data_IF_539722391625
#
_entry.id   IF_539722391625
#
_cell.length_a   1.000
_cell.length_b   1.000
_cell.length_c   1.000
_cell.angle_alpha   90.00
_cell.angle_beta   90.00
_cell.angle_gamma   90.00
#
_symmetry.space_group_name_H-M   'P 1'
#
loop_
_entity.id
_entity.type
_entity.pdbx_description
1 polymer ?
#
# COMPACT_ATOMS: atom_id res chain seq x y z
N UNK A 1 11.42 4.10 5.61
CA UNK A 1 11.92 2.78 5.59
C UNK A 1 12.71 2.28 4.17
N UNK A 2 14.16 2.16 4.26
CA UNK A 2 14.31 1.59 3.23
C UNK A 2 14.04 0.80 2.29
N UNK A 3 13.78 1.31 1.16
CA UNK A 3 12.42 0.68 0.27
C UNK A 3 13.38 0.87 -1.23
N UNK A 4 13.39 -0.29 -2.11
CA UNK A 4 14.31 -0.32 -3.49
C UNK A 4 12.90 0.74 -4.04
N UNK A 5 13.64 1.73 -4.65
CA UNK A 5 12.57 2.73 -6.12
C UNK A 5 11.76 2.16 -6.67
N UNK A 6 12.25 0.65 -7.02
CA UNK A 6 11.57 0.23 -8.15
C UNK A 6 10.08 -0.48 -7.36
N UNK A 7 10.13 -0.66 -6.51
CA UNK A 7 8.69 -1.27 -5.36
C UNK A 7 8.51 -0.05 -5.47
N UNK A 8 8.68 0.83 -4.25
CA UNK A 8 7.47 2.00 -4.21
C UNK A 8 6.97 2.54 -5.51
N UNK A 9 7.45 2.89 -7.02
CA UNK A 9 6.56 3.15 -8.43
C UNK A 9 5.75 2.19 -8.49
N UNK A 10 6.57 0.52 -8.58
CA UNK A 10 5.12 -0.11 -8.82
C UNK A 10 4.31 -0.28 -7.58
N UNK A 11 4.02 0.13 -6.31
CA UNK A 11 2.87 0.19 -5.19
C UNK A 11 2.20 1.78 -6.26
N UNK A 12 2.62 2.29 -6.17
CA UNK A 12 2.08 3.82 -6.71
C UNK A 12 1.51 4.00 -7.81
N UNK A 13 1.90 2.82 -8.74
CA UNK A 13 1.19 2.96 -10.41
C UNK A 13 -0.02 1.89 -9.98
N UNK A 14 0.04 0.52 -9.70
CA UNK A 14 -0.83 -0.47 -8.92
C UNK A 14 -2.11 0.70 -8.16
N UNK A 15 -1.73 1.51 -7.48
CA UNK A 15 -2.86 2.01 -5.87
C UNK A 15 -3.29 3.11 -6.99
N UNK A 16 -2.56 3.92 -8.22
CA UNK A 16 -3.08 5.07 -8.92
C UNK A 16 -4.41 4.42 -9.58
N UNK A 17 -4.00 3.12 -10.61
CA UNK A 17 -4.56 2.16 -11.82
C UNK A 17 -5.99 2.01 -11.12
N UNK A 18 -5.84 1.54 -9.80
CA UNK A 18 -7.13 0.36 -9.36
C UNK A 18 -8.03 1.57 -8.46
N UNK A 19 -7.37 3.17 -7.67
CA UNK A 19 -7.16 3.68 -7.01
C UNK A 19 -7.73 3.43 -5.05
N UNK A 20 -7.79 1.63 -5.46
CA UNK A 20 -7.84 1.42 -3.94
C UNK A 20 -6.44 0.07 -3.64
N UNK A 21 -6.56 -0.20 -2.40
CA UNK A 21 -5.48 -1.02 -1.94
C UNK A 21 -6.09 -1.75 -0.86
N UNK A 22 -5.82 -3.41 -1.08
CA UNK A 22 -5.96 -4.18 0.47
C UNK A 22 -4.68 -4.75 0.44
N UNK A 23 -4.74 -4.61 2.22
CA UNK A 23 -3.65 -5.78 2.47
C UNK A 23 -3.99 -6.20 3.77
N UNK A 24 -3.23 -7.47 3.85
CA UNK A 24 -3.37 -8.09 4.96
C UNK A 24 -2.22 -7.86 6.17
N UNK A 25 -2.72 -7.28 7.40
CA UNK A 25 -1.86 -7.19 8.34
C UNK A 25 -1.20 -8.63 8.50
N UNK A 26 -0.27 -8.61 7.64
CA UNK A 26 0.82 -9.73 7.85
C UNK A 26 2.16 -9.20 7.37
N UNK A 27 3.47 -8.70 8.45
CA UNK A 27 4.50 -7.78 8.09
C UNK A 27 5.31 -9.31 7.44
N UNK A 28 5.33 -10.30 7.33
CA UNK A 28 6.54 -11.59 7.20
C UNK A 28 5.93 -12.29 5.97
N UNK A 29 4.45 -11.81 5.28
CA UNK A 29 4.38 -12.32 4.25
C UNK A 29 5.39 -12.13 3.01
N UNK A 30 5.87 -13.08 2.26
CA UNK A 30 7.30 -12.47 1.57
C UNK A 30 6.43 -12.05 0.29
N UNK A 31 5.21 -11.73 -0.25
CA UNK A 31 4.76 -11.61 -1.42
C UNK A 31 3.38 -11.31 -1.42
N UNK A 32 3.08 -9.93 -1.69
CA UNK A 32 1.80 -9.05 -1.78
C UNK A 32 0.83 -10.13 -2.57
N UNK A 33 -0.43 -10.72 -2.53
CA UNK A 33 -1.16 -11.06 -3.61
C UNK A 33 -1.11 -10.63 -4.97
N UNK A 34 -1.50 -9.05 -4.92
CA UNK A 34 -1.49 -8.55 -6.18
C UNK A 34 -0.68 -7.78 -6.65
N UNK A 35 0.75 -7.81 -5.90
CA UNK A 35 2.05 -7.58 -5.91
C UNK A 35 3.05 -8.91 -5.94
N UNK A 36 3.10 -9.85 -6.95
CA UNK A 36 3.94 -11.02 -6.90
C UNK A 36 5.26 -10.83 -6.71
N UNK A 37 6.28 -9.78 -6.89
CA UNK A 37 7.30 -9.05 -6.80
C UNK A 37 7.82 -8.87 -5.39
N UNK A 38 6.62 -8.20 -4.86
CA UNK A 38 7.18 -6.83 -3.68
C UNK A 38 6.36 -7.74 -2.31
N UNK A 39 7.32 -7.33 -1.51
CA UNK A 39 7.05 -7.87 0.07
C UNK A 39 5.73 -7.10 1.19
N UNK A 40 4.65 -7.85 1.55
CA UNK A 40 3.93 -7.07 2.08
C UNK A 40 4.07 -6.39 2.71
N UNK A 41 5.40 -5.84 4.15
CA UNK A 41 5.89 -5.13 4.57
C UNK A 41 6.06 -3.80 3.64
N UNK A 42 6.39 -3.74 2.98
CA UNK A 42 6.83 -2.57 2.13
C UNK A 42 5.60 -2.17 1.19
N UNK A 43 4.48 -2.84 1.19
CA UNK A 43 3.30 -2.32 0.51
C UNK A 43 2.41 -1.29 2.04
N UNK A 44 2.58 -2.17 3.15
CA UNK A 44 1.71 -1.47 4.02
C UNK A 44 2.58 -0.20 4.71
N UNK A 45 3.86 -0.61 4.55
CA UNK A 45 4.94 1.15 4.70
C UNK A 45 4.81 2.12 4.13
N UNK A 46 4.77 1.86 2.77
CA UNK A 46 4.43 2.62 1.48
C UNK A 46 3.42 3.39 1.91
N UNK A 47 1.98 2.90 2.02
CA UNK A 47 0.92 3.03 2.18
C UNK A 47 0.46 3.88 3.67
N UNK A 48 1.25 3.79 4.89
CA UNK A 48 0.97 4.14 5.96
C UNK A 48 1.85 5.25 6.10
N UNK A 49 2.94 5.90 4.83
CA UNK A 49 3.49 7.20 4.93
C UNK A 49 2.64 7.82 4.00
N UNK A 50 1.80 7.40 3.10
CA UNK A 50 1.19 8.74 2.46
C UNK A 50 -0.32 8.80 3.43
N UNK A 51 -0.77 7.61 4.50
CA UNK A 51 -1.43 8.17 4.69
C UNK A 51 -1.60 9.47 6.09
N UNK A 52 0.09 8.89 6.09
CA UNK A 52 0.48 9.98 7.29
C UNK A 52 0.48 11.54 6.59
N UNK A 53 0.32 11.67 5.85
CA UNK A 53 0.21 12.85 4.31
C UNK A 53 -1.14 13.31 4.07
N UNK A 54 -2.25 12.28 4.13
CA UNK A 54 -3.64 13.22 3.82
C UNK A 54 -3.73 12.44 2.61
N UNK A 55 -2.70 11.78 1.78
CA UNK A 55 -3.21 11.27 0.27
C UNK A 55 -4.09 10.13 -0.02
N UNK A 56 -4.26 9.31 1.33
CA UNK A 56 -4.84 8.32 1.17
C UNK A 56 -5.77 8.07 2.52
N UNK A 57 -7.03 7.25 2.24
CA UNK A 57 -7.77 7.39 3.58
C UNK A 57 -7.75 5.57 3.75
N UNK A 58 -7.95 5.56 5.10
CA UNK A 58 -6.95 4.25 5.66
C UNK A 58 -8.40 3.59 6.76
N UNK A 59 -9.29 2.39 6.26
CA UNK A 59 -10.09 1.65 7.35
C UNK A 59 -8.88 0.16 7.42
N UNK A 60 -9.47 -0.17 8.44
CA UNK A 60 -8.77 -1.00 9.20
C UNK A 60 -10.03 -2.34 9.89
N UNK A 61 -10.02 -3.55 8.70
CA UNK A 61 -11.22 -4.43 9.33
C UNK A 61 -10.92 -5.63 9.20
N UNK A 62 -10.80 -6.82 10.33
CA UNK A 62 -10.73 -8.18 9.70
C UNK A 62 -9.34 -8.53 9.45
N UNK A 63 -8.27 -8.08 10.44
CA UNK A 63 -6.94 -8.08 9.79
C UNK A 63 -6.44 -7.38 8.60
N UNK A 64 -7.60 -6.63 7.81
CA UNK A 64 -6.97 -6.38 6.90
C UNK A 64 -7.01 -4.71 6.49
N UNK A 65 -6.18 -4.35 5.75
CA UNK A 65 -6.01 -2.67 5.57
C UNK A 65 -6.27 -2.67 4.64
N UNK A 66 -7.76 -1.42 3.96
CA UNK A 66 -8.14 -1.06 3.06
C UNK A 66 -8.05 0.65 2.84
N UNK A 67 -7.41 0.36 1.58
CA UNK A 67 -6.60 2.06 1.39
C UNK A 67 -7.50 2.36 0.10
N UNK A 68 -8.09 3.95 0.11
CA UNK A 68 -8.71 4.43 -0.99
C UNK A 68 -8.25 6.04 -0.98
N UNK A 69 -7.55 6.12 -2.51
CA UNK A 69 -6.97 7.34 -2.92
C UNK A 69 -8.03 8.31 -2.54
N UNK A 70 -7.15 9.71 -2.22
CA UNK A 70 -8.15 11.03 -1.37
C UNK A 70 -7.76 11.62 -3.08
N UNK A 71 -8.38 12.51 -3.52
CA UNK A 71 -8.26 13.76 -4.60
C UNK A 71 -7.28 14.52 -4.22
N UNK A 72 -6.73 14.57 -3.16
CA UNK A 72 -5.58 15.72 -2.79
C UNK A 72 -4.35 14.78 -2.92
N UNK A 73 -4.13 13.13 -3.18
CA UNK A 73 -3.87 12.23 -3.62
C UNK A 73 -3.38 11.51 -5.21
N UNK A 74 -4.29 12.11 -6.05
CA UNK A 74 -4.44 12.07 -7.21
C UNK A 74 -3.41 13.02 -7.82
#
# INVERSE_FOLDING_TARGET
>A
MLMPKANRVAIYEHLFKEGVMVAERDLFMPKHPELEKIPNLHVIKALQSLKSRGYVEQNFAWRHYYWRLTNEGI
#
